data_IF_020820726873
#
_entry.id   IF_020820726873
#
_cell.length_a   1.000
_cell.length_b   1.000
_cell.length_c   1.000
_cell.angle_alpha   90.00
_cell.angle_beta   90.00
_cell.angle_gamma   90.00
#
_symmetry.space_group_name_H-M   'P 1'
#
loop_
_entity.id
_entity.type
_entity.pdbx_description
1 polymer ?
#
# COMPACT_ATOMS: atom_id res chain seq x y z
N UNK A 1 -7.48 -0.87 -7.11
CA UNK A 1 -7.37 -0.35 -8.37
C UNK A 1 -6.34 -1.09 -9.32
N UNK A 2 -7.00 -0.69 -10.69
CA UNK A 2 -6.03 -1.57 -11.56
C UNK A 2 -4.73 -0.64 -11.86
N UNK A 3 -3.46 -1.44 -12.26
CA UNK A 3 -2.53 -1.13 -12.60
C UNK A 3 -2.32 -1.85 -13.87
N UNK A 4 -2.49 -0.95 -15.47
CA UNK A 4 -2.12 -1.54 -16.41
C UNK A 4 -1.16 -0.71 -17.30
N UNK A 5 -0.02 -1.25 -17.97
CA UNK A 5 0.78 -0.85 -19.07
C UNK A 5 1.22 -2.12 -20.12
N UNK A 6 1.26 -1.99 -21.18
CA UNK A 6 1.80 -2.73 -22.93
C UNK A 6 0.08 -3.51 -22.43
N UNK A 7 0.21 -4.73 -22.95
CA UNK A 7 -0.91 -6.13 -22.41
C UNK A 7 -1.17 -6.24 -21.50
N UNK A 8 -0.40 -5.99 -19.98
CA UNK A 8 -0.65 -7.01 -18.74
C UNK A 8 -1.38 -5.50 -18.05
N UNK A 9 -2.37 -6.10 -17.33
CA UNK A 9 -3.19 -5.50 -16.15
C UNK A 9 -3.00 -6.46 -14.89
N UNK A 10 -3.33 -5.88 -13.49
CA UNK A 10 -2.86 -5.76 -12.75
C UNK A 10 -4.12 -5.40 -11.54
N UNK A 11 -4.87 -6.24 -11.15
CA UNK A 11 -5.72 -5.85 -9.62
C UNK A 11 -5.08 -5.82 -8.87
N UNK A 12 -5.45 -4.65 -7.59
CA UNK A 12 -4.61 -4.39 -6.54
C UNK A 12 -5.80 -3.91 -5.70
N UNK A 13 -5.90 -5.06 -4.90
CA UNK A 13 -7.40 -4.83 -3.83
C UNK A 13 -7.25 -4.68 -2.28
N UNK A 14 -7.15 -3.44 -1.38
CA UNK A 14 -7.17 -3.13 -0.21
C UNK A 14 -7.68 -3.55 0.78
N UNK A 15 -8.35 -5.61 0.32
CA UNK A 15 -9.31 -5.71 1.18
C UNK A 15 -8.71 -6.38 2.84
N UNK A 16 -9.06 -6.84 3.67
CA UNK A 16 -8.53 -7.98 4.85
C UNK A 16 -7.27 -8.38 4.67
N UNK A 17 -7.59 -9.03 3.47
CA UNK A 17 -6.45 -10.02 3.08
C UNK A 17 -5.00 -9.46 3.34
N UNK A 18 -5.26 -7.65 2.45
CA UNK A 18 -3.92 -7.25 2.46
C UNK A 18 -3.77 -6.61 3.92
N UNK A 19 -5.03 -5.88 4.69
CA UNK A 19 -4.55 -5.50 6.07
C UNK A 19 -3.81 -6.60 6.74
N UNK A 20 -4.50 -8.04 7.10
CA UNK A 20 -3.63 -9.18 7.29
C UNK A 20 -2.28 -9.37 7.38
N UNK A 21 -1.39 -9.18 6.16
CA UNK A 21 -0.49 -9.44 5.31
C UNK A 21 0.24 -8.33 6.10
N UNK A 22 -0.30 -6.91 6.25
CA UNK A 22 0.89 -5.28 6.29
C UNK A 22 1.05 -5.93 7.78
N UNK A 23 0.03 -6.28 8.76
CA UNK A 23 -0.57 -6.31 10.09
C UNK A 23 0.60 -7.17 10.46
N UNK A 24 0.89 -8.77 9.57
CA UNK A 24 1.92 -9.31 9.87
C UNK A 24 3.36 -9.14 9.98
N UNK A 25 3.68 -8.19 8.45
CA UNK A 25 4.73 -7.69 8.39
C UNK A 25 5.35 -6.41 9.54
N UNK A 26 4.60 -5.45 9.67
CA UNK A 26 4.35 -4.67 10.78
C UNK A 26 3.98 -4.88 12.30
N UNK A 27 4.32 -5.95 12.73
CA UNK A 27 3.64 -6.01 14.05
C UNK A 27 5.13 -5.63 15.17
N UNK A 28 4.96 -5.68 16.54
CA UNK A 28 5.97 -5.44 17.21
C UNK A 28 5.30 -6.34 18.49
N UNK A 29 6.15 -7.21 19.02
CA UNK A 29 6.11 -7.43 20.34
C UNK A 29 6.64 -6.70 21.35
N UNK A 30 5.85 -6.58 22.53
CA UNK A 30 6.24 -5.58 23.74
C UNK A 30 5.40 -6.50 24.78
N UNK A 31 6.38 -6.75 25.51
CA UNK A 31 5.44 -7.29 27.15
C UNK A 31 4.55 -8.47 26.92
N UNK A 32 4.41 -9.40 26.28
CA UNK A 32 4.08 -10.29 25.53
C UNK A 32 2.81 -9.90 25.05
N UNK A 33 2.17 -8.84 24.57
CA UNK A 33 1.68 -7.80 23.71
C UNK A 33 2.08 -8.08 22.25
N UNK A 34 1.28 -8.10 21.29
CA UNK A 34 1.48 -8.04 19.70
C UNK A 34 0.76 -6.43 19.53
N UNK A 35 1.53 -5.94 18.82
CA UNK A 35 0.71 -4.72 18.44
C UNK A 35 0.98 -4.51 16.55
N UNK A 36 0.00 -4.24 16.49
CA UNK A 36 -0.47 -4.37 14.63
C UNK A 36 -0.04 -3.28 14.22
N UNK A 37 1.01 -2.41 13.90
CA UNK A 37 1.09 -1.30 13.42
C UNK A 37 0.90 -0.80 12.00
N UNK A 38 0.58 -2.05 11.13
CA UNK A 38 0.95 -1.97 9.66
C UNK A 38 0.34 -0.52 9.21
N UNK A 39 -0.96 -0.34 8.61
CA UNK A 39 -1.49 0.70 8.07
C UNK A 39 -0.66 2.22 8.45
N UNK A 40 -0.28 2.40 9.96
CA UNK A 40 0.13 3.22 10.62
C UNK A 40 1.69 4.10 9.91
N UNK A 41 2.77 2.11 10.04
CA UNK A 41 3.80 2.28 8.93
C UNK A 41 4.04 2.54 7.86
N UNK A 42 2.74 1.82 7.06
CA UNK A 42 2.96 2.08 5.52
C UNK A 42 2.27 3.95 5.09
N UNK A 43 1.27 4.24 5.52
CA UNK A 43 0.99 5.67 5.44
C UNK A 43 2.35 6.39 5.69
N UNK A 44 2.76 6.33 7.29
CA UNK A 44 3.54 7.25 7.25
C UNK A 44 5.02 7.35 6.34
N UNK A 45 5.47 6.05 6.09
CA UNK A 45 6.32 5.81 4.74
C UNK A 45 5.96 6.58 3.37
N UNK A 46 5.11 6.51 2.94
CA UNK A 46 4.14 6.80 1.83
C UNK A 46 4.36 8.25 1.71
N UNK A 47 3.82 8.98 3.09
CA UNK A 47 3.99 10.71 2.83
C UNK A 47 5.53 10.95 3.17
N UNK A 48 6.26 10.07 3.37
CA UNK A 48 7.76 10.64 2.99
C UNK A 48 8.04 10.14 1.61
N UNK A 49 7.44 9.87 0.96
CA UNK A 49 7.72 9.03 -0.74
C UNK A 49 8.45 8.02 -0.60
N UNK A 50 8.68 7.58 -0.05
CA UNK A 50 9.45 5.82 0.34
C UNK A 50 9.14 5.17 -0.34
N UNK A 51 9.47 5.10 -2.22
CA UNK A 51 9.40 4.26 -3.01
C UNK A 51 8.94 2.40 -2.91
N UNK A 52 9.55 2.12 -1.71
CA UNK A 52 10.22 0.36 -1.36
C UNK A 52 9.04 0.25 -0.72
N UNK A 53 8.15 1.05 -0.39
CA UNK A 53 6.93 1.07 0.88
C UNK A 53 6.18 0.84 -0.23
N UNK A 54 5.71 2.05 -1.62
CA UNK A 54 5.21 1.85 -2.39
C UNK A 54 5.00 1.00 -3.37
N UNK A 55 5.97 -0.02 -3.57
CA UNK A 55 5.79 -1.37 -4.05
C UNK A 55 5.38 -2.41 -3.51
N UNK A 56 5.48 -2.21 -1.98
CA UNK A 56 5.27 -3.35 -1.45
C UNK A 56 3.57 -3.28 -1.04
N UNK A 57 3.71 -1.89 -1.08
CA UNK A 57 2.00 -2.10 -1.09
C UNK A 57 1.26 -2.87 -1.67
N UNK A 58 1.49 -2.52 -3.10
CA UNK A 58 1.16 -2.53 -4.14
C UNK A 58 1.23 -4.35 -4.78
N UNK A 59 2.29 -4.90 -4.27
CA UNK A 59 2.94 -5.70 -4.79
C UNK A 59 1.33 -6.98 -3.40
N UNK A 60 1.21 -6.24 -2.02
CA UNK A 60 0.77 -7.03 -1.34
C UNK A 60 -0.54 -6.71 -1.58
N UNK A 61 -0.99 -5.99 -2.00
CA UNK A 61 -2.67 -5.62 -2.33
C UNK A 61 -2.83 -6.65 -3.68
N UNK A 62 -1.84 -6.64 -4.53
CA UNK A 62 -2.50 -7.87 -5.69
C UNK A 62 -1.71 -9.49 -5.63
N UNK A 63 -1.27 -9.44 -4.33
CA UNK A 63 -1.07 -10.86 -3.48
C UNK A 63 -2.34 -11.38 -3.06
N UNK A 64 -3.53 -11.16 -3.41
CA UNK A 64 -4.74 -11.96 -3.48
C UNK A 64 -4.91 -12.43 -4.60
N UNK A 65 -4.65 -11.44 -5.72
CA UNK A 65 -5.24 -11.29 -7.12
C UNK A 65 -4.56 -11.95 -8.37
N UNK A 66 -4.90 -12.36 -9.18
CA UNK A 66 -4.25 -13.25 -10.39
C UNK A 66 -4.68 -12.16 -12.15
N UNK A 67 -3.68 -12.13 -12.50
CA UNK A 67 -1.89 -12.16 -12.07
C UNK A 67 -1.50 -11.45 -11.53
N UNK A 68 -0.39 -12.18 -10.70
CA UNK A 68 0.52 -11.62 -9.84
C UNK A 68 1.45 -11.17 -10.46
N UNK A 69 1.33 -9.55 -9.84
CA UNK A 69 2.35 -8.51 -10.20
C UNK A 69 3.74 -8.97 -9.81
N UNK A 70 5.09 -8.46 -10.33
CA UNK A 70 6.24 -8.52 -10.08
C UNK A 70 6.86 -7.08 -9.74
N UNK A 71 8.43 -7.51 -8.85
CA UNK A 71 8.95 -5.79 -8.76
C UNK A 71 9.11 -5.23 -10.39
N UNK A 72 9.76 -6.03 -11.32
CA UNK A 72 10.15 -5.96 -12.35
C UNK A 72 8.99 -5.33 -12.89
N UNK A 73 7.92 -5.20 -13.08
CA UNK A 73 6.27 -4.62 -13.71
C UNK A 73 5.98 -3.21 -13.01
N UNK A 74 6.90 -3.05 -11.90
CA UNK A 74 6.66 -1.89 -10.67
C UNK A 74 8.09 -1.00 -11.41
N UNK A 75 8.73 -1.37 -11.49
CA UNK A 75 10.11 -0.71 -12.05
C UNK A 75 9.69 -0.18 -13.39
N UNK A 76 9.51 -1.32 -14.35
CA UNK A 76 9.11 -0.61 -15.62
C UNK A 76 7.74 0.34 -15.85
N UNK A 77 6.46 0.40 -15.06
CA UNK A 77 5.69 1.07 -14.52
C UNK A 77 6.16 2.74 -14.11
N UNK A 78 7.05 2.59 -13.60
CA UNK A 78 7.63 3.86 -12.36
C UNK A 78 8.56 4.67 -13.58
N UNK A 79 9.19 3.75 -14.28
CA UNK A 79 10.11 4.25 -15.48
C UNK A 79 9.34 4.99 -16.36
N UNK A 80 8.20 4.25 -16.81
CA UNK A 80 7.20 5.30 -17.85
C UNK A 80 6.32 6.70 -17.06
N UNK A 81 5.75 5.99 -16.11
CA UNK A 81 4.79 7.17 -15.77
C UNK A 81 5.38 7.59 -14.45
N UNK A 82 6.34 7.81 -14.09
CA UNK A 82 6.88 8.70 -12.55
C UNK A 82 6.24 7.74 -11.50
N UNK A 83 6.20 8.49 -10.10
CA UNK A 83 5.82 7.76 -8.94
C UNK A 83 4.86 8.31 -8.53
N UNK A 84 4.65 10.12 -8.86
CA UNK A 84 4.42 10.91 -8.63
C UNK A 84 2.50 10.71 -8.16
N UNK A 85 2.04 10.35 -9.26
CA UNK A 85 0.45 10.04 -9.34
C UNK A 85 0.19 8.73 -8.49
N UNK A 86 1.18 7.78 -9.17
CA UNK A 86 1.13 6.33 -8.38
C UNK A 86 1.19 6.00 -7.08
N UNK A 87 1.67 7.16 -5.54
CA UNK A 87 1.34 6.99 -4.48
C UNK A 87 0.04 8.19 -4.09
N UNK A 88 -0.07 9.01 -5.15
CA UNK A 88 -1.11 9.74 -4.72
C UNK A 88 -2.53 8.58 -4.94
N UNK A 89 -2.12 8.18 -5.82
CA UNK A 89 -3.32 6.66 -6.29
C UNK A 89 -3.87 5.64 -4.67
N UNK A 90 -2.81 5.33 -4.75
CA UNK A 90 -2.44 4.20 -4.04
C UNK A 90 -2.96 5.01 -1.95
N UNK A 91 -2.64 6.23 -2.04
CA UNK A 91 -3.04 6.85 -1.01
C UNK A 91 -4.79 7.39 -1.03
N UNK A 92 -4.84 7.28 -1.73
CA UNK A 92 -6.60 7.53 -2.43
C UNK A 92 -7.60 6.21 -1.83
N UNK A 93 -6.62 5.03 -3.01
CA UNK A 93 -7.62 3.74 -2.15
C UNK A 93 -7.58 3.34 -0.68
N UNK A 94 -6.38 3.47 0.05
CA UNK A 94 -6.50 3.30 1.44
C UNK A 94 -7.27 4.34 1.95
N UNK A 95 -7.39 5.48 1.71
CA UNK A 95 -8.63 6.65 2.01
C UNK A 95 -9.87 5.76 2.35
N UNK A 96 -9.94 5.25 0.67
CA UNK A 96 -11.47 4.56 0.29
C UNK A 96 -11.83 3.04 1.29
N UNK A 97 -10.96 1.83 1.50
CA UNK A 97 -11.07 1.27 1.56
C UNK A 97 -11.63 1.08 3.37
N UNK A 98 -12.70 0.36 3.51
CA UNK A 98 -13.20 -0.13 4.93
C UNK A 98 -12.54 -0.23 5.75
N UNK A 99 -10.94 -1.23 5.42
CA UNK A 99 -9.85 -1.99 6.41
C UNK A 99 -8.88 -0.88 6.60
N UNK A 100 -8.75 0.30 5.91
CA UNK A 100 -7.79 1.29 5.85
C UNK A 100 -8.25 2.48 6.39
N UNK A 101 -9.37 2.96 6.12
CA UNK A 101 -9.51 4.47 5.50
C UNK A 101 -9.64 5.30 7.20
N UNK A 102 -9.61 4.44 7.91
CA UNK A 102 -10.46 5.41 8.84
C UNK A 102 -8.94 5.73 9.86
N UNK A 103 -7.85 4.66 9.69
CA UNK A 103 -6.81 5.30 10.30
C UNK A 103 -5.96 5.94 9.11
N UNK A 104 -5.85 5.89 8.06
CA UNK A 104 -5.34 6.68 6.98
C UNK A 104 -5.73 8.12 6.82
N UNK A 105 -7.02 8.16 6.89
CA UNK A 105 -7.50 9.50 6.87
C UNK A 105 -7.29 10.46 8.29
N UNK A 106 -7.12 9.57 9.29
CA UNK A 106 -7.01 10.26 10.86
C UNK A 106 -5.63 10.98 10.75
N UNK A 107 -4.40 10.20 9.70
CA UNK A 107 -3.15 10.50 9.71
C UNK A 107 -2.71 11.67 9.01
N UNK A 108 -3.27 11.49 8.27
CA UNK A 108 -3.52 12.77 6.95
C UNK A 108 -4.03 13.81 7.73
N UNK A 109 -4.93 13.77 7.69
CA UNK A 109 -5.70 15.25 8.81
C UNK A 109 -4.52 15.78 10.04
N UNK A 110 -4.25 14.76 10.85
CA UNK A 110 -2.64 14.70 11.82
C UNK A 110 -1.37 15.79 11.24
N UNK A 111 -1.26 15.15 9.73
CA UNK A 111 -0.21 15.66 9.24
C UNK A 111 -0.21 17.05 8.62
N UNK A 112 -1.51 17.96 8.83
CA UNK A 112 -1.75 18.80 7.99
C UNK A 112 -1.82 20.14 9.53
N UNK A 113 -2.20 19.68 10.46
CA UNK A 113 -2.47 20.67 11.67
C UNK A 113 -0.92 20.62 11.59
#
# INVERSE_FOLDING_TARGET
>A
MELAMNEKTFDCRFGYGFLKEINKRYSVERGGMQLKLGVGAIVSNLLLSDVDTLFEVLLIANMTEKPRMTVKFLEDYVEQNGTKGLFEDVINELKKSEYTGMMTNKMLEEAQA
#
